data_IF_121406987736
#
_entry.id   IF_121406987736
#
_cell.length_a   1.000
_cell.length_b   1.000
_cell.length_c   1.000
_cell.angle_alpha   90.00
_cell.angle_beta   90.00
_cell.angle_gamma   90.00
#
_symmetry.space_group_name_H-M   'P 1'
#
loop_
_entity.id
_entity.type
_entity.pdbx_description
1 polymer ?
#
# COMPACT_ATOMS: atom_id res chain seq x y z
N UNK A 1 -19.36 -10.64 -20.89
CA UNK A 1 -17.83 -11.46 -21.31
C UNK A 1 -16.94 -11.39 -19.67
N UNK A 2 -17.08 -12.15 -18.94
CA UNK A 2 -16.26 -12.16 -17.59
C UNK A 2 -16.19 -10.70 -16.83
N UNK A 3 -16.66 -11.11 -15.82
CA UNK A 3 -17.12 -10.72 -14.02
C UNK A 3 -15.52 -10.79 -13.86
N UNK A 4 -14.68 -10.44 -14.10
CA UNK A 4 -13.62 -10.94 -13.28
C UNK A 4 -13.57 -9.80 -11.95
N UNK A 5 -14.28 -10.68 -10.72
CA UNK A 5 -14.18 -10.51 -9.37
C UNK A 5 -12.67 -9.63 -9.11
N UNK A 6 -13.09 -8.20 -8.84
CA UNK A 6 -11.97 -7.03 -8.34
C UNK A 6 -11.08 -7.86 -7.53
N UNK A 7 -9.52 -7.79 -7.87
CA UNK A 7 -8.93 -8.43 -6.40
C UNK A 7 -9.37 -7.48 -5.44
N UNK A 8 -8.89 -7.25 -3.99
CA UNK A 8 -9.44 -7.20 -2.72
C UNK A 8 -7.99 -6.05 -3.30
N UNK A 9 -7.74 -4.56 -2.55
CA UNK A 9 -6.54 -3.84 -2.40
C UNK A 9 -5.69 -4.68 -1.83
N UNK A 10 -5.44 -5.57 -0.60
CA UNK A 10 -4.68 -6.31 -0.46
C UNK A 10 -4.33 -7.25 -1.27
N UNK A 11 -5.10 -8.26 -1.93
CA UNK A 11 -4.45 -9.17 -3.06
C UNK A 11 -3.37 -8.56 -3.79
N UNK A 12 -4.02 -7.61 -4.72
CA UNK A 12 -3.14 -6.34 -5.46
C UNK A 12 -1.68 -6.21 -5.08
N UNK A 13 -1.43 -5.60 -3.81
CA UNK A 13 -0.69 -5.02 -2.98
C UNK A 13 0.08 -6.24 -2.70
N UNK A 14 -0.20 -7.40 -2.02
CA UNK A 14 0.88 -8.81 -2.10
C UNK A 14 1.41 -9.17 -2.98
N UNK A 15 1.07 -8.93 -4.33
CA UNK A 15 1.53 -9.49 -5.42
C UNK A 15 2.30 -8.44 -5.83
N UNK A 16 2.68 -7.17 -5.48
CA UNK A 16 3.80 -6.40 -5.85
C UNK A 16 4.87 -6.17 -4.34
N UNK A 17 4.70 -6.44 -3.55
CA UNK A 17 5.58 -6.52 -2.10
C UNK A 17 6.52 -7.55 -2.75
N UNK A 18 7.83 -6.75 -2.35
CA UNK A 18 9.43 -7.17 -2.13
C UNK A 18 9.50 -8.92 -1.17
N UNK A 19 9.05 -10.02 -2.26
CA UNK A 19 9.41 -11.41 -0.76
C UNK A 19 10.11 -11.55 -0.30
N UNK A 20 11.26 -10.98 -0.13
CA UNK A 20 12.07 -10.77 0.76
C UNK A 20 11.73 -9.82 2.15
N UNK A 21 10.57 -9.54 2.24
CA UNK A 21 10.05 -8.13 3.45
C UNK A 21 9.45 -9.43 3.92
N UNK A 22 10.07 -10.60 5.38
CA UNK A 22 9.80 -11.58 6.12
C UNK A 22 8.23 -10.79 7.24
N UNK A 23 8.34 -9.75 7.33
CA UNK A 23 7.79 -9.14 8.40
C UNK A 23 7.47 -7.81 8.60
N UNK A 24 6.20 -7.92 8.27
CA UNK A 24 5.86 -6.23 7.66
C UNK A 24 4.06 -5.99 8.22
N UNK A 25 3.62 -4.82 8.54
CA UNK A 25 2.34 -4.44 8.69
C UNK A 25 1.42 -4.14 7.48
N UNK A 26 0.65 -5.30 7.52
CA UNK A 26 0.23 -5.03 5.97
C UNK A 26 -0.78 -4.03 5.90
N UNK A 27 -1.40 -3.57 7.01
CA UNK A 27 -2.34 -2.52 7.00
C UNK A 27 -1.43 -1.23 6.41
N UNK A 28 0.30 -1.19 7.19
CA UNK A 28 0.81 -0.09 6.65
C UNK A 28 1.18 -0.03 4.68
N UNK A 29 1.38 -1.27 4.61
CA UNK A 29 1.85 -1.58 3.33
C UNK A 29 0.96 -1.17 2.50
N UNK A 30 -0.62 -1.53 2.54
CA UNK A 30 -1.38 -1.11 1.79
C UNK A 30 -1.84 0.55 1.60
N UNK A 31 -1.73 1.00 2.46
CA UNK A 31 -1.84 2.52 2.94
C UNK A 31 -0.92 2.80 1.90
N UNK A 32 0.53 2.83 2.26
CA UNK A 32 1.88 3.21 1.28
C UNK A 32 1.77 2.92 -0.04
N UNK A 33 1.31 1.82 -0.41
CA UNK A 33 0.96 1.54 -2.19
C UNK A 33 -0.11 2.87 -2.22
N UNK A 34 -1.09 2.89 -1.77
CA UNK A 34 -2.01 4.01 -2.01
C UNK A 34 -1.14 5.28 -1.86
N UNK A 35 -0.81 5.85 -1.17
CA UNK A 35 0.38 7.20 -1.35
C UNK A 35 1.03 6.80 -2.68
N UNK A 36 1.82 5.86 -2.56
CA UNK A 36 2.74 5.67 -3.75
C UNK A 36 1.81 6.08 -5.12
N UNK A 37 0.43 5.53 -5.02
CA UNK A 37 -0.37 5.67 -6.57
C UNK A 37 -1.26 7.62 -7.13
N UNK A 38 -1.34 7.67 -5.06
CA UNK A 38 -1.40 9.25 -5.56
C UNK A 38 -0.25 10.20 -5.88
N UNK A 39 1.14 9.79 -5.75
CA UNK A 39 2.20 10.76 -6.04
C UNK A 39 2.39 10.74 -7.30
N UNK A 40 1.95 9.43 -8.22
CA UNK A 40 2.12 8.99 -9.65
C UNK A 40 1.15 9.59 -10.10
N UNK A 41 0.24 10.19 -9.67
CA UNK A 41 -1.12 10.53 -10.62
C UNK A 41 -0.67 11.43 -11.93
N UNK A 42 -1.42 11.02 -13.04
CA UNK A 42 -0.93 12.02 -14.43
C UNK A 42 -1.29 13.61 -14.66
N UNK A 43 -2.31 13.74 -13.75
CA UNK A 43 -2.15 15.32 -12.76
C UNK A 43 -1.91 15.60 -12.27
N UNK A 44 -1.04 16.42 -12.21
CA UNK A 44 0.19 17.32 -11.68
C UNK A 44 -0.53 17.66 -10.39
N UNK A 45 -2.03 18.47 -10.50
CA UNK A 45 -2.99 19.12 -9.79
C UNK A 45 -3.59 17.85 -8.24
N UNK A 46 -3.39 16.64 -8.78
CA UNK A 46 -3.83 15.78 -7.81
C UNK A 46 -3.04 15.08 -7.27
N UNK A 47 -1.54 15.66 -7.46
CA UNK A 47 -0.51 14.92 -6.48
C UNK A 47 -0.60 15.37 -5.38
N UNK A 48 -0.51 14.70 -4.00
CA UNK A 48 -0.16 15.71 -2.79
C UNK A 48 1.20 16.19 -2.89
N UNK A 49 1.22 17.35 -2.38
CA UNK A 49 2.47 18.14 -1.60
C UNK A 49 3.43 17.43 -0.76
N UNK A 50 4.63 17.44 -0.23
CA UNK A 50 5.90 17.06 -0.07
C UNK A 50 5.25 17.16 1.27
N UNK A 51 4.27 17.99 1.82
CA UNK A 51 4.13 18.26 3.25
C UNK A 51 2.63 17.07 3.43
N UNK A 52 2.12 16.99 2.52
CA UNK A 52 1.36 15.70 3.01
C UNK A 52 1.44 14.55 2.75
N UNK A 53 2.58 14.21 1.86
CA UNK A 53 2.97 13.43 1.73
C UNK A 53 3.94 12.86 3.25
N UNK A 54 4.82 13.53 3.44
CA UNK A 54 5.32 13.51 4.96
C UNK A 54 4.53 13.06 5.60
N UNK A 55 3.65 13.92 6.20
CA UNK A 55 2.34 13.48 6.98
C UNK A 55 1.70 12.14 7.14
N UNK A 56 1.59 11.72 5.45
CA UNK A 56 0.60 10.13 5.99
C UNK A 56 1.61 9.22 5.72
N UNK A 57 3.11 9.66 5.22
CA UNK A 57 3.91 8.56 5.70
C UNK A 57 4.09 8.05 7.39
N UNK A 58 4.16 9.29 8.20
CA UNK A 58 4.34 9.18 9.61
C UNK A 58 3.42 8.90 10.36
N UNK A 59 2.00 9.17 9.58
CA UNK A 59 0.52 8.28 10.19
C UNK A 59 0.06 7.17 9.83
N UNK A 60 1.04 6.34 9.01
CA UNK A 60 0.72 5.08 8.91
C UNK A 60 -0.25 3.99 10.14
N UNK A 61 -0.53 3.52 9.53
CA UNK A 61 -1.58 2.67 10.83
C UNK A 61 -0.31 1.63 11.59
N UNK A 62 -0.40 1.70 12.32
CA UNK A 62 0.36 0.20 13.38
C UNK A 62 -0.36 -0.68 13.72
N UNK A 63 -0.42 -1.68 12.38
CA UNK A 63 -1.34 -2.99 12.86
C UNK A 63 -0.52 -3.83 12.95
N UNK A 64 -0.43 -4.91 13.70
CA UNK A 64 0.46 -5.96 14.34
C UNK A 64 0.88 -6.49 13.12
N UNK A 65 2.29 -6.73 13.19
CA UNK A 65 3.31 -7.73 12.77
C UNK A 65 2.80 -8.39 12.15
N UNK A 66 2.13 -8.91 10.76
CA UNK A 66 2.26 -10.52 10.03
C UNK A 66 3.08 -11.34 10.33
N UNK A 67 3.23 -11.61 10.61
CA UNK A 67 4.70 -12.97 10.77
C UNK A 67 3.77 -14.26 9.90
N UNK A 68 4.59 -14.43 8.62
CA UNK A 68 4.36 -14.69 7.35
C UNK A 68 4.69 -16.54 7.63
N UNK A 69 5.99 -16.43 9.28
CA UNK A 69 6.30 -17.63 9.24
C UNK A 69 5.63 -18.73 10.07
N UNK A 70 4.17 -18.97 10.03
CA UNK A 70 3.69 -19.82 10.34
C UNK A 70 2.93 -20.65 9.58
N UNK A 71 3.40 -21.09 8.24
CA UNK A 71 2.97 -22.06 7.46
C UNK A 71 3.89 -22.95 6.92
#
# INVERSE_FOLDING_TARGET
MSELSQPSDAASVLAVVDSRLHSYPLASVINLFKIAIMCVEEESCARPTMREVVHMLTNLPQSTTTTLLAL
#
